data_IF_677961625267
#
_entry.id   IF_677961625267
#
_cell.length_a   1.000
_cell.length_b   1.000
_cell.length_c   1.000
_cell.angle_alpha   90.00
_cell.angle_beta   90.00
_cell.angle_gamma   90.00
#
_symmetry.space_group_name_H-M   'P 1'
#
loop_
_entity.id
_entity.type
_entity.pdbx_description
1 polymer ?
#
# COMPACT_ATOMS: atom_id res chain seq x y z
N UNK A 1 0.82 -13.69 -37.60
CA UNK A 1 0.21 -14.51 -36.26
C UNK A 1 -0.68 -13.72 -35.39
N UNK A 2 -1.93 -14.81 -35.53
CA UNK A 2 -2.78 -14.03 -33.71
C UNK A 2 -2.49 -14.53 -32.54
N UNK A 3 -2.05 -13.37 -31.81
CA UNK A 3 -1.80 -13.66 -30.64
C UNK A 3 -3.17 -14.30 -30.15
N UNK A 4 -2.11 -15.59 -29.00
CA UNK A 4 -2.70 -16.23 -28.14
C UNK A 4 -3.53 -15.46 -26.94
N UNK A 5 -5.08 -15.76 -27.27
CA UNK A 5 -5.66 -15.08 -26.09
C UNK A 5 -5.56 -15.29 -24.36
N UNK A 6 -4.97 -17.03 -24.20
CA UNK A 6 -4.53 -17.02 -23.56
C UNK A 6 -3.39 -16.48 -22.84
N UNK A 7 -3.48 -15.91 -21.38
CA UNK A 7 -2.77 -14.67 -20.93
C UNK A 7 -2.32 -15.45 -19.24
N UNK A 8 -1.27 -15.19 -18.33
CA UNK A 8 -1.17 -15.23 -17.22
C UNK A 8 -1.64 -14.08 -16.45
N UNK A 9 -2.98 -14.45 -16.00
CA UNK A 9 -3.44 -13.23 -15.66
C UNK A 9 -3.60 -13.48 -13.47
N UNK A 10 -3.93 -12.33 -13.37
CA UNK A 10 -4.21 -12.11 -11.49
C UNK A 10 -4.48 -10.53 -11.42
N UNK A 11 -4.90 -10.43 -10.48
CA UNK A 11 -5.83 -9.36 -9.73
C UNK A 11 -4.54 -8.66 -8.52
N UNK A 12 -4.15 -7.49 -8.66
CA UNK A 12 -3.39 -6.67 -7.60
C UNK A 12 -3.65 -5.40 -7.26
N UNK A 13 -3.29 -5.40 -5.93
CA UNK A 13 -3.18 -4.04 -5.62
C UNK A 13 -1.40 -3.25 -5.63
N UNK A 14 -1.48 -2.48 -6.53
CA UNK A 14 -0.05 -1.27 -7.07
C UNK A 14 0.14 -0.58 -5.25
N UNK A 15 1.38 -1.01 -4.94
CA UNK A 15 1.60 -0.43 -3.92
C UNK A 15 2.70 0.74 -3.95
N UNK A 16 2.54 2.34 -3.75
CA UNK A 16 3.65 2.72 -3.37
C UNK A 16 4.13 3.17 -2.23
N UNK A 17 5.60 3.15 -1.80
CA UNK A 17 6.18 3.24 -0.76
C UNK A 17 7.52 3.76 -0.82
N UNK A 18 8.28 4.08 0.78
CA UNK A 18 9.67 4.60 0.51
C UNK A 18 10.70 3.23 1.20
N UNK A 19 10.85 2.47 -0.09
CA UNK A 19 11.52 1.34 -0.20
C UNK A 19 12.84 1.73 -0.38
N UNK A 20 13.99 0.93 0.05
CA UNK A 20 15.46 0.84 -0.08
C UNK A 20 15.65 1.19 -1.29
N UNK A 21 17.10 2.14 -1.36
CA UNK A 21 18.04 2.69 -2.54
C UNK A 21 18.26 0.51 -2.92
N UNK A 22 19.02 0.13 -2.10
CA UNK A 22 19.52 -0.96 -2.02
C UNK A 22 18.93 -2.58 -1.56
N UNK A 23 19.11 -3.40 -2.21
CA UNK A 23 18.71 -4.94 -1.49
C UNK A 23 19.55 -5.97 -1.67
N UNK A 24 19.25 -6.82 -1.07
CA UNK A 24 20.52 -7.42 -0.88
C UNK A 24 20.37 -8.82 -1.76
N UNK A 25 20.66 -8.89 -3.17
CA UNK A 25 20.68 -9.69 -4.27
C UNK A 25 19.28 -10.23 -4.44
N UNK A 26 19.24 -11.14 -5.73
CA UNK A 26 17.87 -11.77 -5.88
C UNK A 26 17.57 -10.84 -7.09
N UNK A 27 16.18 -11.29 -7.51
CA UNK A 27 16.00 -10.30 -8.87
C UNK A 27 15.24 -9.36 -8.22
N UNK A 28 15.37 -8.39 -7.61
CA UNK A 28 14.62 -7.17 -7.28
C UNK A 28 13.52 -6.85 -8.65
N UNK A 29 11.91 -6.09 -7.55
CA UNK A 29 10.90 -6.13 -8.72
C UNK A 29 11.36 -4.25 -8.75
N UNK A 30 11.32 -3.49 -9.32
CA UNK A 30 10.96 -2.17 -9.92
C UNK A 30 10.08 -1.78 -9.03
N UNK A 31 10.31 -0.65 -8.25
CA UNK A 31 9.17 -0.43 -7.50
C UNK A 31 7.30 -0.13 -8.16
N UNK A 32 7.49 0.21 -9.39
CA UNK A 32 6.31 0.31 -10.29
C UNK A 32 5.52 -1.16 -10.39
N UNK A 33 5.93 -2.24 -10.07
CA UNK A 33 6.04 -3.50 -10.24
C UNK A 33 5.65 -4.22 -8.62
N UNK A 34 5.82 -3.68 -7.96
CA UNK A 34 5.97 -4.36 -6.40
C UNK A 34 4.35 -3.80 -6.14
N UNK A 35 3.56 -4.79 -5.71
CA UNK A 35 2.31 -5.13 -5.96
C UNK A 35 1.86 -6.40 -4.39
N UNK A 36 0.50 -5.81 -3.75
CA UNK A 36 -0.14 -7.22 -3.09
C UNK A 36 -1.15 -7.62 -4.27
N UNK A 37 -0.98 -9.16 -4.43
CA UNK A 37 -1.88 -9.79 -4.97
C UNK A 37 -3.20 -10.39 -4.62
N UNK A 38 -4.27 -9.88 -4.93
CA UNK A 38 -5.45 -10.12 -4.33
C UNK A 38 -6.04 -11.50 -5.37
N UNK A 39 -5.56 -12.08 -6.38
CA UNK A 39 -6.49 -13.35 -6.54
C UNK A 39 -5.23 -13.71 -8.07
N UNK A 40 -4.88 -14.85 -8.22
CA UNK A 40 -3.61 -15.40 -9.14
C UNK A 40 -4.60 -16.47 -10.02
N UNK A 41 -4.55 -16.02 -11.45
CA UNK A 41 -5.97 -16.57 -11.86
C UNK A 41 -5.07 -17.84 -12.88
N UNK A 42 -3.57 -17.66 -13.04
CA UNK A 42 -2.27 -18.56 -14.37
C UNK A 42 -3.04 -18.16 -15.67
N UNK A 43 -2.97 -19.28 -16.42
CA UNK A 43 -3.45 -18.95 -17.85
C UNK A 43 -4.52 -19.34 -18.17
N UNK A 44 -5.36 -18.08 -18.48
CA UNK A 44 -6.72 -17.65 -18.68
C UNK A 44 -6.94 -16.98 -19.72
N UNK A 45 -8.42 -17.15 -20.88
CA UNK A 45 -8.49 -16.61 -21.72
C UNK A 45 -9.01 -15.12 -21.12
N UNK A 46 -8.28 -14.61 -21.64
CA UNK A 46 -8.29 -13.00 -21.91
C UNK A 46 -9.87 -12.36 -22.20
N UNK A 47 -9.94 -12.49 -23.52
CA UNK A 47 -11.58 -12.35 -24.09
C UNK A 47 -12.55 -12.21 -23.19
N UNK A 48 -12.61 -13.98 -22.49
CA UNK A 48 -13.76 -14.27 -21.48
C UNK A 48 -13.37 -13.16 -20.59
N UNK A 49 -12.38 -12.94 -19.91
CA UNK A 49 -12.22 -12.37 -18.85
C UNK A 49 -12.94 -11.41 -19.01
N UNK A 50 -12.66 -10.65 -19.78
CA UNK A 50 -12.65 -8.97 -20.31
C UNK A 50 -14.79 -8.83 -20.14
N UNK A 51 -15.11 -9.71 -20.86
CA UNK A 51 -16.70 -10.03 -20.79
C UNK A 51 -17.03 -9.54 -19.58
N UNK A 52 -16.15 -10.25 -18.30
CA UNK A 52 -16.92 -10.38 -17.20
C UNK A 52 -16.56 -8.94 -16.54
N UNK A 53 -15.66 -8.17 -16.56
CA UNK A 53 -15.23 -7.35 -15.91
C UNK A 53 -16.33 -5.87 -16.01
N UNK A 54 -17.55 -5.85 -16.71
CA UNK A 54 -18.50 -5.08 -16.76
C UNK A 54 -19.23 -5.20 -15.12
N UNK A 55 -18.97 -6.38 -14.00
CA UNK A 55 -19.59 -6.81 -12.64
C UNK A 55 -18.55 -7.00 -11.82
N UNK A 56 -17.00 -6.44 -12.23
CA UNK A 56 -16.04 -6.66 -11.26
C UNK A 56 -16.71 -5.74 -10.33
N UNK A 57 -16.15 -6.18 -8.90
CA UNK A 57 -16.44 -5.10 -8.06
C UNK A 57 -15.54 -4.34 -7.43
N UNK A 58 -15.99 -3.23 -7.39
CA UNK A 58 -14.90 -1.80 -7.33
C UNK A 58 -15.36 -1.92 -6.17
N UNK A 59 -14.31 -1.24 -5.33
CA UNK A 59 -13.36 -1.15 -4.37
C UNK A 59 -14.87 0.19 -3.55
N UNK A 60 -15.45 -0.50 -2.16
CA UNK A 60 -16.26 0.70 -1.66
C UNK A 60 -15.11 2.06 -0.82
N UNK A 61 -13.71 1.54 -1.11
CA UNK A 61 -13.38 2.69 -0.90
C UNK A 61 -13.00 3.93 -2.01
N UNK A 62 -12.36 5.13 -1.58
CA UNK A 62 -12.16 5.96 -2.74
C UNK A 62 -10.48 5.99 -2.86
N UNK A 63 -10.13 6.56 -1.58
CA UNK A 63 -8.86 6.69 -0.76
C UNK A 63 -7.87 5.16 -0.64
N UNK A 64 -6.88 5.61 -1.11
CA UNK A 64 -5.79 4.41 -0.73
C UNK A 64 -5.63 3.97 0.19
N UNK A 65 -5.65 2.45 0.80
CA UNK A 65 -5.29 2.09 1.93
C UNK A 65 -3.72 2.28 2.35
N UNK A 66 -3.39 2.97 3.31
CA UNK A 66 -2.65 3.13 3.81
C UNK A 66 -2.18 2.07 5.01
N UNK A 67 -0.42 1.90 5.51
CA UNK A 67 0.45 0.94 6.33
C UNK A 67 1.62 1.04 6.04
N UNK A 68 1.91 0.05 7.02
CA UNK A 68 3.68 -0.52 7.15
C UNK A 68 3.43 -1.49 6.53
N UNK A 69 4.89 -2.05 6.13
CA UNK A 69 5.55 -3.59 6.54
C UNK A 69 5.94 -3.96 7.83
N UNK A 70 5.83 -5.46 8.26
CA UNK A 70 6.10 -5.87 9.59
C UNK A 70 7.76 -6.69 9.91
N UNK A 71 7.73 -7.28 8.58
CA UNK A 71 9.09 -8.04 8.29
C UNK A 71 8.86 -8.59 7.09
N UNK A 72 10.07 -9.43 6.73
CA UNK A 72 10.54 -9.95 5.79
C UNK A 72 9.76 -11.20 6.03
N UNK A 73 9.23 -11.81 4.69
CA UNK A 73 8.37 -13.10 4.36
C UNK A 73 9.19 -13.86 3.37
N UNK A 74 9.64 -14.97 3.47
CA UNK A 74 10.18 -15.92 2.34
C UNK A 74 9.37 -16.89 2.04
N UNK A 75 9.40 -16.96 1.07
CA UNK A 75 7.94 -17.49 0.25
C UNK A 75 8.55 -18.80 -0.86
N UNK A 76 7.99 -20.24 -0.61
CA UNK A 76 6.88 -20.45 0.11
C UNK A 76 7.36 -20.93 1.10
N UNK A 77 8.88 -21.10 1.89
CA UNK A 77 9.02 -21.27 3.22
C UNK A 77 10.36 -21.09 3.26
N UNK A 78 11.14 -20.94 4.06
CA UNK A 78 12.32 -20.23 4.00
C UNK A 78 13.81 -21.20 3.34
N UNK A 79 13.78 -22.44 3.60
CA UNK A 79 14.95 -23.21 2.92
C UNK A 79 14.56 -23.18 1.13
N UNK A 80 13.29 -22.96 0.96
CA UNK A 80 13.29 -23.21 -0.54
C UNK A 80 12.72 -22.31 -1.05
N UNK A 81 13.06 -20.78 -0.56
CA UNK A 81 12.54 -19.61 -0.88
C UNK A 81 13.17 -19.26 -1.99
N UNK A 82 11.67 -18.64 -3.20
CA UNK A 82 12.52 -18.33 -4.60
C UNK A 82 11.25 -16.67 -4.25
N UNK A 83 10.59 -16.59 -3.27
CA UNK A 83 10.51 -15.15 -3.50
C UNK A 83 10.57 -14.26 -1.49
N UNK A 84 11.00 -12.91 -1.97
CA UNK A 84 10.82 -12.20 -1.03
C UNK A 84 10.14 -11.28 -0.59
N UNK A 85 9.02 -11.31 -0.07
CA UNK A 85 8.05 -10.33 -0.09
C UNK A 85 7.93 -10.06 1.31
N UNK A 86 7.60 -8.39 2.12
CA UNK A 86 7.26 -7.69 2.92
C UNK A 86 5.69 -7.90 3.54
N UNK A 87 5.66 -8.61 4.79
CA UNK A 87 4.40 -8.54 5.45
C UNK A 87 3.31 -6.77 5.55
N UNK A 88 2.63 -7.11 5.58
CA UNK A 88 1.68 -5.35 6.13
C UNK A 88 1.06 -5.29 7.03
N UNK A 89 0.64 -4.26 7.38
CA UNK A 89 -0.27 -4.00 8.31
C UNK A 89 -0.91 -2.21 8.23
N UNK A 90 -2.05 -3.05 8.15
CA UNK A 90 -3.19 -1.22 7.63
C UNK A 90 -3.38 -0.55 8.58
N UNK A 91 -3.51 0.34 7.98
CA UNK A 91 -4.04 1.93 9.17
C UNK A 91 -5.18 2.65 8.36
N UNK A 92 -6.19 1.42 8.32
CA UNK A 92 -7.58 1.61 7.70
C UNK A 92 -8.64 1.12 9.05
N UNK A 93 -9.85 1.71 8.54
CA UNK A 93 -11.01 0.87 8.75
C UNK A 93 -11.40 0.09 7.69
N UNK A 94 -10.75 0.41 6.60
CA UNK A 94 -11.51 -0.36 5.48
C UNK A 94 -9.74 -2.00 5.35
N UNK A 95 -10.41 -2.79 5.58
CA UNK A 95 -9.75 -4.30 5.26
C UNK A 95 -9.71 -4.90 3.72
N UNK A 96 -8.45 -4.74 3.32
CA UNK A 96 -7.79 -5.38 2.66
C UNK A 96 -8.57 -7.04 2.44
N UNK A 97 -8.88 -7.58 3.66
CA UNK A 97 -9.38 -8.93 3.76
C UNK A 97 -10.49 -8.97 2.95
N UNK A 98 -11.41 -8.16 3.22
CA UNK A 98 -12.77 -7.86 2.69
C UNK A 98 -12.76 -7.67 1.14
N UNK A 99 -12.52 -7.00 1.01
CA UNK A 99 -12.34 -6.77 -0.51
C UNK A 99 -11.80 -7.78 -1.32
N UNK A 100 -10.61 -8.57 -0.45
CA UNK A 100 -9.99 -9.75 -1.45
C UNK A 100 -11.37 -10.78 -1.23
N UNK A 101 -12.08 -10.84 -0.42
CA UNK A 101 -13.00 -11.83 0.02
C UNK A 101 -14.06 -11.42 -1.55
N UNK A 102 -14.81 -10.09 -1.37
CA UNK A 102 -15.47 -10.13 -2.69
C UNK A 102 -14.95 -9.91 -4.47
N UNK A 103 -13.64 -9.84 -4.42
CA UNK A 103 -12.74 -10.32 -5.49
C UNK A 103 -13.15 -11.74 -5.84
N UNK A 104 -12.92 -12.77 -4.73
CA UNK A 104 -12.32 -13.97 -4.75
C UNK A 104 -14.02 -14.71 -5.22
N UNK A 105 -15.13 -14.05 -4.88
CA UNK A 105 -16.53 -14.46 -4.60
C UNK A 105 -16.52 -13.82 -5.94
N UNK A 106 -16.73 -12.44 -6.58
CA UNK A 106 -16.95 -12.42 -7.87
C UNK A 106 -16.03 -13.43 -8.65
N UNK A 107 -15.04 -13.90 -8.45
CA UNK A 107 -14.02 -14.95 -9.67
C UNK A 107 -14.77 -16.14 -9.77
N UNK A 108 -15.00 -16.35 -8.00
CA UNK A 108 -15.98 -17.71 -8.40
C UNK A 108 -16.98 -18.05 -9.12
N UNK A 109 -18.30 -16.86 -8.75
CA UNK A 109 -19.15 -16.46 -9.49
C UNK A 109 -19.29 -16.67 -11.34
N UNK A 110 -18.14 -15.83 -11.38
CA UNK A 110 -17.18 -15.79 -13.11
C UNK A 110 -16.66 -17.13 -13.51
N UNK A 111 -16.75 -18.14 -13.03
CA UNK A 111 -16.41 -19.49 -13.24
C UNK A 111 -15.08 -19.67 -13.24
N UNK A 112 -13.96 -18.54 -12.25
CA UNK A 112 -13.00 -18.99 -12.03
C UNK A 112 -12.83 -19.48 -10.59
N UNK A 113 -13.04 -20.33 -10.23
CA UNK A 113 -12.41 -20.64 -8.79
C UNK A 113 -11.19 -20.78 -8.22
N UNK A 114 -10.69 -20.09 -7.28
CA UNK A 114 -9.93 -20.12 -6.56
C UNK A 114 -9.05 -21.59 -6.43
N UNK A 115 -7.47 -22.33 -6.72
CA UNK A 115 -7.50 -23.22 -6.65
C UNK A 115 -6.23 -23.18 -5.72
N UNK A 116 -5.68 -22.24 -4.48
CA UNK A 116 -5.35 -22.14 -3.45
C UNK A 116 -6.30 -21.72 -2.29
N UNK A 117 -6.34 -22.78 -1.50
CA UNK A 117 -7.14 -22.85 -0.18
C UNK A 117 -6.62 -22.24 0.55
N UNK A 118 -4.88 -21.59 0.79
CA UNK A 118 -4.61 -20.78 2.26
C UNK A 118 -5.31 -20.03 2.23
N UNK A 119 -5.12 -19.76 3.41
CA UNK A 119 -5.67 -18.23 3.82
C UNK A 119 -5.04 -17.09 3.15
N UNK A 120 -5.78 -15.81 3.23
CA UNK A 120 -5.53 -14.64 2.31
C UNK A 120 -4.40 -14.25 3.38
N UNK A 121 -3.13 -14.30 2.82
CA UNK A 121 -1.99 -13.71 3.39
C UNK A 121 -1.42 -12.30 2.96
N UNK A 122 -1.77 -11.07 3.24
CA UNK A 122 -1.64 -9.59 2.77
C UNK A 122 -0.06 -9.55 2.40
N UNK A 123 0.43 -9.23 1.38
CA UNK A 123 2.01 -9.23 1.54
C UNK A 123 2.34 -8.76 -0.26
N UNK A 124 3.37 -7.75 0.08
CA UNK A 124 4.15 -7.15 -1.01
C UNK A 124 5.17 -8.02 -1.78
N UNK A 125 4.95 -8.53 -3.10
CA UNK A 125 6.62 -8.56 -3.72
C UNK A 125 7.59 -7.88 -3.95
N UNK A 126 9.01 -8.33 -3.33
CA UNK A 126 9.94 -7.52 -3.70
C UNK A 126 10.57 -7.76 -4.55
N UNK A 127 11.03 -9.45 -4.28
CA UNK A 127 12.15 -10.19 -4.71
C UNK A 127 11.35 -11.29 -4.96
N UNK A 128 12.87 -12.20 -6.20
CA UNK A 128 11.77 -12.73 -6.81
C UNK A 128 13.34 -13.78 -6.76
N UNK A 129 13.70 -15.41 -7.60
CA UNK A 129 14.65 -15.81 -7.50
C UNK A 129 15.50 -16.19 -6.35
N UNK A 130 16.88 -16.28 -6.42
CA UNK A 130 17.85 -16.75 -5.58
C UNK A 130 18.32 -15.80 -4.76
N UNK A 131 18.69 -15.70 -3.83
CA UNK A 131 18.91 -14.51 -2.82
C UNK A 131 19.58 -15.48 -1.37
N UNK A 132 20.13 -14.66 -0.94
CA UNK A 132 20.41 -15.04 0.68
C UNK A 132 19.74 -14.69 1.73
N UNK A 133 19.01 -15.59 2.40
CA UNK A 133 17.84 -14.96 3.42
C UNK A 133 18.62 -14.47 4.61
N UNK A 134 19.83 -14.77 4.97
CA UNK A 134 20.43 -14.09 6.57
C UNK A 134 21.16 -12.56 5.89
N UNK A 135 21.07 -12.27 4.82
CA UNK A 135 21.24 -10.56 4.26
C UNK A 135 19.87 -10.24 4.42
N UNK A 136 18.77 -11.01 3.96
CA UNK A 136 17.10 -10.16 3.83
C UNK A 136 17.03 -9.82 5.41
N UNK A 137 17.30 -10.71 6.53
CA UNK A 137 16.65 -10.35 7.68
C UNK A 137 17.58 -9.45 8.35
N UNK A 138 18.81 -8.55 7.64
CA UNK A 138 19.61 -7.52 8.59
C UNK A 138 19.02 -6.59 7.79
N UNK A 139 18.32 -6.12 7.19
CA UNK A 139 17.61 -5.19 6.21
C UNK A 139 16.20 -4.64 7.01
N UNK A 140 16.15 -3.29 7.50
CA UNK A 140 14.54 -2.96 7.89
C UNK A 140 13.70 -3.10 7.13
N UNK A 141 12.66 -3.89 7.90
CA UNK A 141 11.10 -4.24 7.22
C UNK A 141 10.17 -3.22 7.74
N UNK A 142 10.54 -1.85 7.81
CA UNK A 142 9.52 -1.19 8.39
C UNK A 142 9.66 -0.55 6.98
N UNK A 143 8.34 -0.25 6.26
CA UNK A 143 8.40 0.36 5.22
C UNK A 143 7.10 0.96 5.22
N UNK A 144 6.69 1.96 5.21
CA UNK A 144 5.17 2.98 4.98
C UNK A 144 5.35 2.96 3.67
N UNK A 145 3.60 2.33 3.31
CA UNK A 145 2.66 2.14 1.87
C UNK A 145 1.45 2.63 1.91
N UNK A 146 1.07 2.95 1.02
CA UNK A 146 -0.14 2.72 0.60
C UNK A 146 -0.61 2.34 -0.87
N UNK A 147 -1.78 1.76 -0.90
CA UNK A 147 -2.51 1.39 -2.20
C UNK A 147 -2.77 2.61 -3.26
N UNK A 148 -2.55 2.27 -4.66
CA UNK A 148 -2.73 3.78 -5.22
C UNK A 148 -3.60 2.99 -6.47
N UNK A 149 -3.95 2.02 -6.62
CA UNK A 149 -4.49 1.37 -7.44
C UNK A 149 -4.93 -0.23 -7.23
N UNK A 150 -5.92 -0.62 -7.78
CA UNK A 150 -6.23 -2.10 -7.90
C UNK A 150 -6.36 -2.43 -9.81
N UNK A 151 -5.97 -3.84 -10.20
CA UNK A 151 -5.62 -3.92 -11.19
C UNK A 151 -5.70 -4.91 -11.50
N UNK A 152 -6.31 -5.17 -13.54
CA UNK A 152 -5.95 -6.81 -13.97
C UNK A 152 -4.59 -6.51 -14.53
N UNK A 153 -3.26 -7.53 -14.23
CA UNK A 153 -2.63 -7.87 -14.92
C UNK A 153 -2.24 -8.94 -15.68
N UNK A 154 -1.09 -8.59 -16.62
CA UNK A 154 -0.72 -9.69 -17.38
C UNK A 154 0.37 -10.35 -16.93
N UNK A 155 1.01 -11.27 -16.75
CA UNK A 155 2.69 -11.36 -16.47
C UNK A 155 3.19 -11.82 -17.79
N UNK A 156 4.28 -10.99 -17.85
CA UNK A 156 5.16 -11.05 -19.36
C UNK A 156 6.13 -12.01 -18.74
N UNK A 157 6.22 -12.14 -17.87
CA UNK A 157 7.38 -13.15 -17.40
C UNK A 157 8.68 -11.96 -16.68
N UNK A 158 9.66 -12.79 -15.97
CA UNK A 158 10.66 -11.70 -15.51
C UNK A 158 10.15 -11.13 -14.39
N UNK A 159 9.65 -10.84 -13.60
CA UNK A 159 8.64 -10.15 -13.02
C UNK A 159 8.19 -8.66 -13.79
N UNK A 160 7.69 -8.64 -15.06
CA UNK A 160 7.29 -7.38 -15.68
C UNK A 160 5.87 -8.02 -15.91
N UNK A 161 5.14 -6.98 -15.37
CA UNK A 161 3.55 -6.25 -15.83
C UNK A 161 2.83 -5.48 -16.68
N UNK A 162 1.78 -5.80 -17.54
CA UNK A 162 1.56 -4.66 -18.23
C UNK A 162 -0.37 -4.82 -17.75
N UNK A 163 -0.63 -3.89 -16.91
CA UNK A 163 -1.74 -3.38 -16.96
C UNK A 163 -3.02 -4.01 -17.78
N UNK A 164 -4.05 -4.34 -17.94
CA UNK A 164 -4.98 -4.77 -19.06
C UNK A 164 -6.13 -3.90 -18.49
N UNK A 165 -6.62 -3.76 -16.98
CA UNK A 165 -7.68 -2.52 -16.53
C UNK A 165 -6.87 -2.33 -15.52
N UNK A 166 -7.42 -0.85 -15.01
CA UNK A 166 -7.43 -0.21 -13.66
C UNK A 166 -8.48 -0.04 -12.95
N UNK A 167 -8.22 0.61 -11.66
CA UNK A 167 -9.50 1.51 -10.79
C UNK A 167 -8.37 2.00 -10.18
N UNK A 168 -7.77 3.59 -10.07
CA UNK A 168 -7.22 4.57 -9.75
C UNK A 168 -7.83 4.93 -8.40
N UNK A 169 -7.12 4.71 -7.46
CA UNK A 169 -7.21 5.21 -5.81
C UNK A 169 -7.00 6.80 -5.36
N UNK A 170 -7.74 7.33 -4.74
CA UNK A 170 -6.99 8.77 -4.26
C UNK A 170 -5.60 8.69 -3.57
N UNK A 171 -4.98 9.49 -3.41
CA UNK A 171 -3.82 8.92 -2.64
C UNK A 171 -4.09 9.09 -1.01
N UNK A 172 -3.64 9.29 0.14
CA UNK A 172 -4.55 9.24 1.65
C UNK A 172 -3.75 10.73 1.47
N UNK A 173 -2.37 11.13 1.04
CA UNK A 173 -1.78 12.45 1.33
C UNK A 173 -1.19 12.31 -0.29
N UNK A 174 -0.40 13.74 0.19
CA UNK A 174 0.23 14.08 -1.15
C UNK A 174 1.12 15.45 -1.04
N UNK A 175 2.45 15.10 -1.01
CA UNK A 175 3.47 16.22 -0.57
C UNK A 175 2.85 17.85 -1.72
N UNK A 176 3.30 18.61 -1.11
CA UNK A 176 2.45 20.42 -1.98
C UNK A 176 4.17 20.99 -1.67
N UNK A 177 4.53 21.70 -2.62
CA UNK A 177 5.25 22.93 -2.50
C UNK A 177 4.79 24.07 -1.78
N UNK A 178 5.73 24.82 -0.58
CA UNK A 178 5.74 25.66 0.19
C UNK A 178 6.58 26.19 0.43
N UNK A 179 6.73 27.35 0.59
CA UNK A 179 7.82 28.29 0.63
C UNK A 179 8.77 27.76 1.17
N UNK A 180 9.29 27.59 2.61
CA UNK A 180 9.62 27.32 4.07
C UNK A 180 9.45 26.21 4.35
N UNK A 181 8.38 25.10 4.46
CA UNK A 181 8.29 24.44 5.01
C UNK A 181 7.86 22.87 4.04
N UNK A 182 7.73 21.61 4.60
CA UNK A 182 7.23 20.72 4.06
C UNK A 182 5.71 20.79 4.64
N UNK A 183 4.71 20.59 3.08
CA UNK A 183 3.35 20.39 3.58
C UNK A 183 2.83 19.30 2.60
N UNK A 184 1.64 19.18 2.73
CA UNK A 184 0.61 18.05 2.51
C UNK A 184 -0.77 18.26 2.54
N UNK A 185 -1.10 17.88 1.73
CA UNK A 185 -2.64 17.31 1.70
C UNK A 185 -2.95 15.99 2.14
N UNK A 186 -3.95 16.40 3.06
CA UNK A 186 -4.20 14.80 4.08
C UNK A 186 -5.44 14.52 3.20
N UNK A 187 -5.86 13.45 3.14
CA UNK A 187 -7.30 13.00 2.97
C UNK A 187 -7.27 12.04 3.66
N UNK A 188 -8.63 12.49 4.02
CA UNK A 188 -9.67 10.94 4.65
C UNK A 188 -11.12 10.79 4.83
N UNK A 189 -11.72 9.96 5.16
CA UNK A 189 -13.44 9.85 5.06
C UNK A 189 -13.94 10.57 5.66
N UNK A 190 -12.78 10.63 7.09
CA UNK A 190 -13.33 11.43 8.75
C UNK A 190 -12.39 11.77 9.32
N UNK A 191 -12.02 12.33 10.12
CA UNK A 191 -11.29 12.75 11.59
C UNK A 191 -9.88 11.60 11.90
N UNK A 192 -10.44 10.51 11.90
CA UNK A 192 -10.05 9.07 12.17
C UNK A 192 -8.65 8.48 11.28
N UNK A 193 -9.33 8.80 9.83
CA UNK A 193 -8.75 8.66 8.40
C UNK A 193 -7.69 9.79 8.67
N UNK A 194 -8.07 11.09 8.60
CA UNK A 194 -6.87 12.32 8.69
C UNK A 194 -5.75 11.87 9.62
N UNK A 195 -6.28 11.83 10.17
CA UNK A 195 -5.02 11.28 11.75
C UNK A 195 -4.03 10.41 11.18
N UNK A 196 -4.77 9.22 10.73
CA UNK A 196 -4.09 7.74 10.09
C UNK A 196 -2.82 8.44 8.95
N UNK A 197 -3.43 8.91 7.85
CA UNK A 197 -2.76 9.83 7.14
C UNK A 197 -1.81 10.22 7.46
N UNK A 198 -1.64 11.51 8.20
CA UNK A 198 -1.42 12.13 8.24
C UNK A 198 0.05 11.71 9.21
N UNK A 199 -0.09 10.66 10.10
CA UNK A 199 1.20 10.04 10.34
C UNK A 199 1.61 9.04 9.71
N UNK A 200 1.26 8.80 8.34
CA UNK A 200 1.31 8.04 7.56
C UNK A 200 2.55 8.42 6.35
N UNK A 201 2.02 10.22 6.19
CA UNK A 201 2.94 11.08 5.13
C UNK A 201 4.26 11.19 5.97
N UNK A 202 4.14 11.52 8.05
CA UNK A 202 4.92 11.82 8.25
C UNK A 202 6.29 10.68 8.54
N UNK A 203 5.74 9.41 8.51
CA UNK A 203 6.73 8.29 7.67
C UNK A 203 7.10 8.24 6.44
N UNK A 204 6.12 8.33 5.57
CA UNK A 204 6.98 8.35 4.58
C UNK A 204 8.09 9.66 4.40
N UNK A 205 8.05 10.64 4.92
CA UNK A 205 9.99 11.68 4.84
C UNK A 205 10.51 11.04 5.72
N UNK A 206 9.88 10.28 7.01
CA UNK A 206 11.11 9.55 8.03
C UNK A 206 10.36 8.45 8.20
N UNK A 207 10.82 7.21 7.85
CA UNK A 207 10.44 6.20 7.95
C UNK A 207 10.97 5.34 9.39
N UNK A 208 12.11 6.23 9.86
CA UNK A 208 12.24 5.16 11.39
C UNK A 208 11.03 5.95 12.04
N UNK A 209 9.91 6.63 12.23
CA UNK A 209 8.84 7.16 12.67
C UNK A 209 7.62 5.75 12.72
N UNK A 210 7.74 4.91 11.88
CA UNK A 210 7.08 4.26 12.10
C UNK A 210 6.30 3.10 13.47
N UNK A 211 7.33 3.02 14.11
CA UNK A 211 7.58 1.97 15.88
C UNK A 211 6.62 3.26 16.96
N UNK A 212 6.62 4.66 16.58
CA UNK A 212 6.03 5.71 16.94
C UNK A 212 4.16 5.60 17.11
N UNK A 213 4.17 5.29 15.50
CA UNK A 213 2.84 5.56 15.23
C UNK A 213 1.68 4.63 16.17
N UNK A 214 0.10 5.82 16.13
CA UNK A 214 -0.51 4.99 17.29
C UNK A 214 -1.68 5.15 16.36
N UNK A 215 -2.62 3.93 16.94
CA UNK A 215 -4.16 4.04 16.73
C UNK A 215 -5.02 4.53 17.29
N UNK A 216 -4.44 5.55 17.95
CA UNK A 216 -5.63 6.22 19.15
C UNK A 216 -6.71 7.33 18.31
N UNK A 217 -7.77 7.24 18.83
CA UNK A 217 -8.88 7.91 18.37
C UNK A 217 -8.71 9.34 18.38
N UNK A 218 -8.92 10.26 17.41
CA UNK A 218 -9.32 11.82 17.30
C UNK A 218 -10.63 12.26 16.68
N UNK A 219 -10.94 12.76 17.36
CA UNK A 219 -12.25 13.69 17.23
C UNK A 219 -12.55 15.39 16.34
N UNK A 220 -11.20 15.39 16.53
CA UNK A 220 -11.03 16.67 15.93
C UNK A 220 -9.65 17.32 15.62
N UNK A 221 -9.48 18.07 15.00
CA UNK A 221 -8.26 18.13 13.83
C UNK A 221 -7.33 19.42 14.81
N UNK A 222 -7.94 19.94 16.17
CA UNK A 222 -6.74 20.62 17.26
C UNK A 222 -6.12 19.14 18.18
N UNK A 223 -6.86 17.83 18.39
CA UNK A 223 -6.62 16.68 18.69
C UNK A 223 -5.76 16.11 17.95
N UNK A 224 -6.30 15.71 16.52
CA UNK A 224 -5.02 15.49 15.84
C UNK A 224 -3.32 16.17 15.95
N UNK A 225 -3.74 17.37 15.63
CA UNK A 225 -2.08 18.34 15.91
C UNK A 225 -1.28 18.03 16.82
N UNK A 226 -2.55 18.44 18.10
CA UNK A 226 -2.06 17.69 19.04
C UNK A 226 -0.89 16.29 19.19
N UNK A 227 -1.92 15.16 18.73
CA UNK A 227 -1.44 13.84 19.21
C UNK A 227 -0.56 13.80 17.85
N UNK A 228 -0.05 14.39 17.10
CA UNK A 228 1.21 14.56 15.71
C UNK A 228 2.21 15.43 16.59
N UNK A 229 2.22 16.45 17.07
CA UNK A 229 3.26 17.16 17.60
C UNK A 229 3.61 16.13 18.80
N UNK A 230 2.61 15.69 19.62
CA UNK A 230 3.24 14.66 20.90
C UNK A 230 3.92 13.65 20.31
N UNK A 231 3.34 12.68 19.15
CA UNK A 231 4.00 11.96 18.95
C UNK A 231 5.63 12.20 18.03
N UNK A 232 5.70 13.29 17.35
CA UNK A 232 7.17 14.04 16.60
C UNK A 232 8.11 14.10 18.08
N UNK A 233 7.55 14.79 19.06
CA UNK A 233 8.12 14.92 20.30
C UNK A 233 8.79 14.04 20.91
N UNK A 234 8.49 12.74 21.06
CA UNK A 234 8.56 11.58 21.44
C UNK A 234 9.69 10.65 20.50
N UNK A 235 9.50 10.94 19.52
CA UNK A 235 10.07 10.52 18.52
C UNK A 235 11.87 11.43 18.58
N UNK A 236 11.74 12.30 18.67
CA UNK A 236 12.85 13.21 18.46
C UNK A 236 13.84 12.94 19.74
N UNK A 237 12.54 12.88 20.91
CA UNK A 237 13.38 12.55 22.45
C UNK A 237 14.15 11.07 21.92
N UNK A 238 13.78 10.11 21.48
CA UNK A 238 14.89 8.79 21.57
C UNK A 238 15.52 8.22 20.54
N UNK A 239 14.89 8.92 18.77
CA UNK A 239 16.28 8.90 17.91
C UNK A 239 16.40 10.44 16.91
N UNK A 240 15.75 11.02 17.26
CA UNK A 240 16.01 12.12 16.68
C UNK A 240 15.16 12.59 15.19
N UNK A 241 14.40 13.80 15.44
CA UNK A 241 13.81 13.88 13.97
C UNK A 241 13.76 14.92 12.84
N UNK A 242 13.81 14.93 12.03
CA UNK A 242 13.69 16.31 11.35
C UNK A 242 12.69 17.69 11.57
N UNK A 243 11.44 16.74 12.16
CA UNK A 243 9.86 17.79 12.50
C UNK A 243 10.03 18.65 13.58
N UNK A 244 10.03 19.62 13.62
CA UNK A 244 9.96 20.67 15.42
C UNK A 244 8.38 20.67 15.16
N UNK A 245 7.68 20.86 14.35
CA UNK A 245 5.94 20.48 14.82
C UNK A 245 5.03 20.33 13.69
N UNK A 246 3.80 19.82 14.10
CA UNK A 246 3.33 20.00 13.04
C UNK A 246 1.80 21.25 13.21
N UNK A 247 1.67 22.03 12.19
CA UNK A 247 0.24 22.91 12.04
C UNK A 247 -0.53 23.08 11.14
N UNK A 248 -1.70 23.86 10.73
CA UNK A 248 -2.56 23.72 10.33
C UNK A 248 -2.82 25.50 9.64
N UNK A 249 -3.10 25.96 8.82
CA UNK A 249 -3.41 27.05 8.40
C UNK A 249 -4.99 27.50 7.56
N UNK A 250 -5.48 26.49 7.25
CA UNK A 250 -6.83 26.75 6.55
C UNK A 250 -7.92 25.84 7.15
N UNK A 251 -9.30 26.16 6.94
CA UNK A 251 -10.66 25.56 7.30
C UNK A 251 -10.46 24.15 6.65
N UNK A 252 -10.77 22.78 7.06
CA UNK A 252 -10.83 21.32 6.37
C UNK A 252 -12.14 21.92 5.11
N UNK A 253 -11.23 21.42 3.95
CA UNK A 253 -12.40 21.52 2.75
C UNK A 253 -12.88 19.76 2.77
N UNK A 254 -14.22 19.80 2.71
CA UNK A 254 -14.79 18.78 2.26
C UNK A 254 -15.30 18.43 0.95
N UNK A 255 -15.25 17.13 0.54
CA UNK A 255 -15.42 16.97 -0.94
C UNK A 255 -16.86 15.83 -0.55
N UNK A 256 -17.36 15.43 -1.61
CA UNK A 256 -18.08 14.41 -1.67
C UNK A 256 -17.97 12.89 -1.04
N UNK A 257 -16.70 12.65 -0.84
CA UNK A 257 -16.12 11.39 -0.85
C UNK A 257 -14.93 11.25 0.71
N UNK A 258 -14.76 12.68 0.68
CA UNK A 258 -13.82 12.80 1.74
C UNK A 258 -13.46 13.64 2.39
N UNK A 259 -12.66 14.21 3.29
CA UNK A 259 -12.30 15.79 3.95
C UNK A 259 -10.92 15.49 3.35
N UNK A 260 -10.42 17.31 3.13
CA UNK A 260 -8.99 17.78 3.10
C UNK A 260 -8.38 18.60 4.05
N UNK A 261 -7.33 18.05 4.22
CA UNK A 261 -6.57 19.21 5.49
C UNK A 261 -5.57 19.16 4.77
N UNK A 262 -4.80 20.89 4.57
CA UNK A 262 -3.24 20.98 4.80
C UNK A 262 -2.47 20.76 5.50
N UNK A 263 -2.01 20.14 5.94
CA UNK A 263 -0.95 19.72 6.95
C UNK A 263 0.50 20.78 6.43
N UNK A 264 1.34 21.85 7.85
CA UNK A 264 2.71 22.23 7.61
C UNK A 264 3.12 21.51 8.70
N UNK A 265 4.43 21.14 8.35
CA UNK A 265 5.59 20.00 8.84
C UNK A 265 6.84 21.21 9.01
N UNK A 266 7.21 21.88 10.18
CA UNK A 266 8.41 22.70 10.47
C UNK A 266 9.04 21.52 10.35
N UNK A 267 10.29 22.17 9.59
CA UNK A 267 11.77 21.57 9.40
C UNK A 267 12.99 21.98 10.65
#
# INVERSE_FOLDING_TARGET
MLKSDEKRLFFAAQTIGVWPREFPGGRILDEENRHLTLAFLGSTSLSHLLKKMKSFPIPAFHLGIGGYTTKWVFLPHKHEARVVAAEIEEFSQFHLIDYHKAVVQWLQAAGYPQKDTRPFFPHITVARGSFDVGSWEKIPCQIPFYISSISLLESLGNSHYKPLWQHTLIPPFEEIEHTADIAFLIRGKDIQDLWLHAQLALAFKFPPLIPYLSKEHCDSLDNVTAALNNLIARADLDIGVPFKAVSYHHEMTSYPHYLEWRMIVDV
#
